data_IF_628487181449
#
_entry.id   IF_628487181449
#
_cell.length_a   1.000
_cell.length_b   1.000
_cell.length_c   1.000
_cell.angle_alpha   90.00
_cell.angle_beta   90.00
_cell.angle_gamma   90.00
#
_symmetry.space_group_name_H-M   'P 1'
#
loop_
_entity.id
_entity.type
_entity.pdbx_description
1 polymer ?
#
# COMPACT_ATOMS: atom_id res chain seq x y z
N UNK A 1 -12.80 -2.98 23.18
CA UNK A 1 -11.82 -1.83 22.41
C UNK A 1 -12.58 -1.28 20.87
N UNK A 2 -13.48 -1.54 20.94
CA UNK A 2 -13.58 -1.28 18.72
C UNK A 2 -14.48 -0.28 18.79
N UNK A 3 -14.78 0.30 19.35
CA UNK A 3 -15.51 1.38 19.49
C UNK A 3 -15.06 3.01 18.67
N UNK A 4 -15.19 3.43 17.41
CA UNK A 4 -14.98 4.88 17.19
C UNK A 4 -14.16 4.19 16.01
N UNK A 5 -13.17 5.58 16.01
CA UNK A 5 -12.34 5.10 14.87
C UNK A 5 -10.79 4.44 15.31
N UNK A 6 -10.49 4.50 16.73
CA UNK A 6 -9.33 3.87 16.95
C UNK A 6 -9.53 2.26 17.59
N UNK A 7 -8.58 1.36 16.58
CA UNK A 7 -7.93 0.02 17.37
C UNK A 7 -7.14 0.33 18.51
N UNK A 8 -7.55 0.05 19.55
CA UNK A 8 -7.10 0.67 21.04
C UNK A 8 -5.88 -0.60 20.97
N UNK A 9 -4.58 0.03 21.76
CA UNK A 9 -3.20 -1.27 21.84
C UNK A 9 -3.58 -1.99 22.77
N UNK A 10 -4.63 -2.59 23.19
CA UNK A 10 -5.09 -3.71 23.66
C UNK A 10 -5.47 -4.92 22.80
N UNK A 11 -6.75 -4.32 21.86
CA UNK A 11 -6.69 -5.27 20.28
C UNK A 11 -5.19 -5.35 19.28
N UNK A 12 -4.70 -4.47 19.35
CA UNK A 12 -3.71 -4.98 18.64
C UNK A 12 -2.19 -6.11 19.27
N UNK A 13 -2.34 -5.48 20.48
CA UNK A 13 -1.84 -6.65 21.61
C UNK A 13 -2.54 -7.71 21.13
N UNK A 14 -3.56 -8.24 21.60
CA UNK A 14 -4.11 -8.95 20.90
C UNK A 14 -3.89 -9.97 19.65
N UNK A 15 -4.07 -8.84 18.49
CA UNK A 15 -3.55 -9.75 17.24
C UNK A 15 -1.81 -10.10 17.30
N UNK A 16 -1.27 -9.32 18.00
CA UNK A 16 0.28 -9.94 17.79
C UNK A 16 0.47 -11.27 18.34
N UNK A 17 -0.50 -11.29 19.70
CA UNK A 17 -0.28 -12.74 20.18
C UNK A 17 -0.77 -13.40 19.55
N UNK A 18 -2.11 -13.60 18.72
CA UNK A 18 -2.80 -14.25 18.00
C UNK A 18 -1.57 -14.62 17.12
N UNK A 19 -1.06 -14.15 16.24
CA UNK A 19 -0.44 -14.07 15.41
C UNK A 19 0.96 -15.00 16.17
N UNK A 20 1.48 -14.96 17.19
CA UNK A 20 2.50 -15.20 17.58
C UNK A 20 2.26 -16.78 18.00
N UNK A 21 0.98 -17.05 18.09
CA UNK A 21 0.34 -18.75 18.33
C UNK A 21 0.28 -19.15 17.21
N UNK A 22 0.14 -18.49 16.01
CA UNK A 22 -0.31 -19.54 15.37
C UNK A 22 0.79 -19.88 14.52
N UNK A 23 0.20 -21.44 14.12
CA UNK A 23 1.37 -22.16 12.77
C UNK A 23 1.94 -22.19 11.50
N UNK A 24 0.40 -21.74 11.20
CA UNK A 24 0.30 -21.88 9.81
C UNK A 24 0.35 -20.41 9.21
N UNK A 25 1.11 -20.86 8.05
CA UNK A 25 1.68 -19.50 7.88
C UNK A 25 0.38 -18.49 6.93
N UNK A 26 -0.30 -19.65 6.42
CA UNK A 26 -1.33 -19.26 5.26
C UNK A 26 -2.97 -18.59 6.77
N UNK A 27 -2.94 -18.88 7.17
CA UNK A 27 -3.44 -18.67 8.33
C UNK A 27 -2.94 -17.22 8.87
N UNK A 28 -1.62 -17.29 9.34
CA UNK A 28 -1.01 -15.86 9.67
C UNK A 28 -1.55 -15.02 8.55
N UNK A 29 -0.66 -14.73 7.33
CA UNK A 29 -1.22 -13.79 6.14
C UNK A 29 -2.44 -13.16 6.16
N UNK A 30 -3.45 -14.25 6.63
CA UNK A 30 -5.39 -13.93 6.43
C UNK A 30 -5.03 -12.97 7.96
N UNK A 31 -4.70 -13.44 9.08
CA UNK A 31 -4.66 -12.89 10.24
C UNK A 31 -4.43 -10.83 10.17
N UNK A 32 -2.80 -11.20 9.22
CA UNK A 32 -1.86 -10.01 9.14
C UNK A 32 -2.92 -9.07 8.35
N UNK A 33 -3.11 -10.15 7.34
CA UNK A 33 -4.07 -9.06 6.02
C UNK A 33 -5.11 -8.07 7.00
N UNK A 34 -6.04 -9.15 7.83
CA UNK A 34 -7.50 -8.71 7.95
C UNK A 34 -7.10 -7.19 9.32
N UNK A 35 -5.83 -7.34 10.22
CA UNK A 35 -5.72 -6.42 11.00
C UNK A 35 -5.23 -5.21 10.08
N UNK A 36 -4.20 -5.31 8.92
CA UNK A 36 -4.10 -4.65 8.51
C UNK A 36 -5.68 -3.75 7.59
N UNK A 37 -6.24 -3.82 7.18
CA UNK A 37 -7.21 -3.71 7.08
C UNK A 37 -8.47 -2.76 7.87
N UNK A 38 -8.36 -3.50 8.98
CA UNK A 38 -9.19 -2.87 10.45
C UNK A 38 -7.95 -1.58 10.83
N UNK A 39 -7.08 -1.56 10.57
CA UNK A 39 -6.24 -0.63 11.12
C UNK A 39 -6.27 0.81 9.80
N UNK A 40 -6.60 0.43 8.44
CA UNK A 40 -6.83 1.22 7.67
C UNK A 40 -8.16 1.90 7.84
N UNK A 41 -9.38 0.90 8.22
CA UNK A 41 -10.33 1.92 8.59
C UNK A 41 -10.24 2.40 9.09
N UNK A 42 -9.22 2.24 10.52
CA UNK A 42 -9.57 3.39 11.89
C UNK A 42 -8.33 3.96 11.21
N UNK A 43 -7.89 4.86 10.20
CA UNK A 43 -6.88 5.63 9.35
C UNK A 43 -5.21 6.01 9.96
N UNK A 44 -4.70 4.73 10.60
CA UNK A 44 -3.80 4.14 10.82
C UNK A 44 -3.17 3.59 9.93
N UNK A 45 -2.28 4.28 9.29
CA UNK A 45 -1.66 4.16 7.77
C UNK A 45 -0.59 3.28 7.95
N UNK A 46 0.52 3.76 9.13
CA UNK A 46 1.77 3.25 8.91
C UNK A 46 1.72 2.14 9.67
N UNK A 47 0.72 1.73 10.17
CA UNK A 47 0.59 0.30 11.35
C UNK A 47 0.05 -0.57 10.29
N UNK A 48 -0.95 -0.06 9.39
CA UNK A 48 -1.45 -0.66 8.04
C UNK A 48 -0.31 -1.02 7.32
N UNK A 49 0.67 -0.53 7.36
CA UNK A 49 1.41 -0.54 6.09
C UNK A 49 2.08 -1.84 6.56
N UNK A 50 2.56 -1.40 8.23
CA UNK A 50 3.62 -3.02 8.72
C UNK A 50 2.84 -4.06 8.81
N UNK A 51 1.45 -4.42 9.35
CA UNK A 51 0.57 -5.72 8.73
C UNK A 51 0.46 -6.10 7.14
N UNK A 52 0.15 -5.29 6.06
CA UNK A 52 0.49 -5.74 4.99
C UNK A 52 1.89 -6.34 4.94
N UNK A 53 3.15 -5.58 5.27
CA UNK A 53 4.38 -6.29 4.96
C UNK A 53 4.16 -7.84 5.80
N UNK A 54 3.64 -7.50 6.38
CA UNK A 54 4.45 -9.05 7.64
C UNK A 54 3.07 -10.06 6.84
N UNK A 55 1.95 -9.92 6.30
CA UNK A 55 1.19 -10.80 5.37
C UNK A 55 1.95 -11.12 4.50
N UNK A 56 2.50 -10.33 3.44
CA UNK A 56 3.06 -10.70 2.19
C UNK A 56 4.63 -11.46 3.05
N UNK A 57 4.92 -11.05 4.33
CA UNK A 57 6.25 -12.32 4.67
C UNK A 57 5.35 -13.65 4.69
N UNK A 58 4.65 -13.66 4.99
CA UNK A 58 3.91 -15.27 5.50
C UNK A 58 3.28 -15.96 4.37
N UNK A 59 3.05 -15.36 3.43
CA UNK A 59 2.80 -16.13 2.15
C UNK A 59 2.87 -15.23 0.40
N UNK A 60 3.95 -16.02 -0.01
CA UNK A 60 4.61 -15.47 -1.29
C UNK A 60 3.45 -15.11 -2.31
N UNK A 61 2.85 -16.00 -2.49
CA UNK A 61 1.53 -15.71 -3.86
C UNK A 61 0.63 -15.10 -3.11
N UNK A 62 0.48 -14.26 -1.86
CA UNK A 62 -0.72 -13.80 -1.87
C UNK A 62 -0.68 -11.93 -2.33
N UNK A 63 -2.10 -11.67 -3.33
CA UNK A 63 -2.00 -10.48 -3.69
C UNK A 63 -2.58 -9.53 -3.27
N UNK A 64 -3.41 -9.97 -2.43
CA UNK A 64 -4.70 -8.77 -1.67
C UNK A 64 -3.97 -8.06 -0.90
N UNK A 65 -2.87 -8.43 0.27
CA UNK A 65 -1.85 -7.04 0.56
C UNK A 65 -1.36 -6.50 0.20
N UNK A 66 -1.14 -6.86 -1.37
CA UNK A 66 -0.05 -5.44 -1.94
C UNK A 66 -1.66 -4.91 -2.67
N UNK A 67 -2.81 -5.05 -3.26
CA UNK A 67 -3.70 -4.10 -3.42
C UNK A 67 -4.22 -3.04 -2.21
N UNK A 68 -4.10 -4.03 -1.01
CA UNK A 68 -4.32 -3.35 0.06
C UNK A 68 -3.44 -1.70 0.52
N UNK A 69 -1.91 -2.04 0.23
CA UNK A 69 -0.84 -1.39 0.40
C UNK A 69 -0.98 -0.33 -0.62
N UNK A 70 -1.84 -0.98 -1.98
CA UNK A 70 -1.62 0.64 -3.26
C UNK A 70 -2.71 1.15 -2.81
N UNK A 71 -3.54 0.47 -1.75
CA UNK A 71 -4.71 1.84 -1.64
C UNK A 71 -4.53 2.52 -0.43
N UNK A 72 -3.77 2.00 0.32
CA UNK A 72 -3.51 2.54 1.96
C UNK A 72 -2.60 4.07 1.28
N UNK A 73 -1.59 3.82 0.30
CA UNK A 73 -0.85 4.68 -0.39
C UNK A 73 -1.44 6.05 -1.50
N UNK A 74 -2.37 5.49 -1.90
CA UNK A 74 -3.39 6.18 -2.93
C UNK A 74 -4.71 7.16 -1.99
N UNK A 75 -4.60 6.46 -0.58
CA UNK A 75 -5.76 7.09 -0.07
C UNK A 75 -4.89 8.54 0.56
N UNK A 76 -3.71 8.30 1.34
CA UNK A 76 -2.95 9.39 1.30
C UNK A 76 -1.50 9.76 0.53
N UNK A 77 -1.92 10.51 -0.44
CA UNK A 77 -0.25 10.63 -1.62
C UNK A 77 -0.04 11.69 -1.51
N UNK A 78 0.13 12.66 -0.60
CA UNK A 78 0.68 13.99 0.17
C UNK A 78 2.07 13.63 0.78
N UNK A 79 2.76 14.32 0.00
CA UNK A 79 4.20 14.00 0.95
C UNK A 79 4.84 15.63 0.60
N UNK A 80 4.35 16.39 -0.10
CA UNK A 80 5.37 17.28 -0.31
C UNK A 80 4.17 19.18 -0.48
N UNK A 81 4.56 19.85 -0.77
CA UNK A 81 3.83 21.01 -1.11
C UNK A 81 3.57 21.23 -2.63
N UNK A 82 4.32 20.23 -3.41
CA UNK A 82 4.49 20.66 -4.90
C UNK A 82 3.72 19.12 -5.43
N UNK A 83 2.35 19.61 -5.72
CA UNK A 83 1.30 19.03 -6.17
C UNK A 83 2.04 17.69 -7.61
N UNK A 84 2.55 18.12 -8.41
CA UNK A 84 3.04 16.99 -9.37
C UNK A 84 3.59 16.48 -8.88
N UNK A 85 4.54 16.59 -7.57
CA UNK A 85 5.23 15.15 -7.32
C UNK A 85 4.42 14.73 -5.93
N UNK A 86 3.84 14.59 -5.89
CA UNK A 86 2.47 14.54 -4.89
C UNK A 86 1.93 13.24 -5.70
N UNK A 87 1.47 13.63 -7.16
CA UNK A 87 0.95 12.54 -7.97
C UNK A 87 1.90 11.43 -8.47
N UNK A 88 3.00 11.49 -8.18
CA UNK A 88 4.22 10.99 -8.13
C UNK A 88 4.13 9.05 -7.38
N UNK A 89 3.12 9.39 -6.47
CA UNK A 89 2.86 8.71 -5.28
C UNK A 89 2.22 7.34 -6.05
N UNK A 90 1.26 7.83 -7.17
CA UNK A 90 0.30 7.09 -8.22
C UNK A 90 0.99 6.13 -8.75
N UNK A 91 2.54 6.87 -9.30
CA UNK A 91 3.56 5.53 -9.76
C UNK A 91 4.18 4.51 -8.69
N UNK A 92 4.34 4.41 -7.45
CA UNK A 92 4.27 3.25 -6.58
C UNK A 92 2.84 2.67 -6.41
N UNK A 93 1.82 3.06 -5.93
CA UNK A 93 0.70 2.80 -5.87
C UNK A 93 0.41 1.13 -7.44
N UNK A 94 0.45 1.80 -8.47
CA UNK A 94 0.44 1.25 -9.81
C UNK A 94 1.58 -0.09 -9.72
N UNK A 95 2.52 0.10 -9.35
CA UNK A 95 3.79 -0.96 -8.87
C UNK A 95 3.88 -1.76 -8.30
N UNK A 96 2.42 -1.45 -6.97
CA UNK A 96 2.24 -2.50 -5.93
C UNK A 96 0.95 -3.26 -6.52
N UNK A 97 0.26 -2.49 -7.04
CA UNK A 97 -0.80 -3.09 -8.16
C UNK A 97 -0.32 -4.52 -9.26
N UNK A 98 0.56 -3.68 -10.03
CA UNK A 98 1.41 -4.85 -11.07
C UNK A 98 2.17 -5.89 -10.06
N UNK A 99 2.72 -5.41 -8.91
CA UNK A 99 3.21 -6.65 -8.01
C UNK A 99 2.17 -7.52 -7.89
N UNK A 100 1.05 -6.89 -7.39
CA UNK A 100 -0.02 -8.23 -6.90
C UNK A 100 -0.15 -9.08 -8.36
N UNK A 101 -0.55 -8.31 -9.23
CA UNK A 101 -0.99 -9.68 -10.43
C UNK A 101 0.20 -10.47 -10.78
N UNK A 102 1.12 -9.58 -10.08
CA UNK A 102 2.59 -11.13 -10.80
C UNK A 102 2.85 -12.04 -9.54
N UNK A 103 2.40 -11.72 -8.40
CA UNK A 103 2.96 -12.87 -7.31
C UNK A 103 1.19 -13.93 -7.19
N UNK A 104 0.20 -12.91 -7.60
CA UNK A 104 -1.47 -14.01 -7.75
C UNK A 104 -2.24 -13.71 -8.57
N UNK A 105 -2.37 -14.22 -9.61
CA UNK A 105 -3.08 -14.67 -10.80
C UNK A 105 -4.69 -14.03 -9.95
N UNK A 106 -4.67 -14.80 -9.03
CA UNK A 106 -6.38 -14.66 -8.97
C UNK A 106 -6.61 -12.86 -8.77
N UNK A 107 -6.01 -11.98 -8.38
CA UNK A 107 -6.48 -10.51 -8.49
C UNK A 107 -5.78 -10.00 -9.36
N UNK A 108 -5.93 -10.50 -10.98
CA UNK A 108 -5.59 -9.60 -11.66
C UNK A 108 -6.58 -8.57 -12.32
N UNK A 109 -7.92 -8.89 -12.55
CA UNK A 109 -8.55 -8.99 -13.04
C UNK A 109 -8.86 -6.48 -11.90
N UNK A 110 -9.16 -7.03 -10.52
CA UNK A 110 -9.43 -6.47 -9.77
C UNK A 110 -7.82 -5.47 -9.85
N UNK A 111 -6.60 -5.73 -9.98
CA UNK A 111 -5.29 -5.07 -10.39
C UNK A 111 -5.48 -3.92 -11.32
N UNK A 112 -5.76 -4.79 -12.52
CA UNK A 112 -6.16 -4.11 -13.46
C UNK A 112 -7.21 -2.89 -13.38
N UNK A 113 -8.11 -2.93 -13.16
CA UNK A 113 -9.65 -2.10 -12.48
C UNK A 113 -8.61 -0.49 -11.53
N UNK A 114 -8.00 -1.29 -10.79
CA UNK A 114 -7.75 -0.32 -9.68
C UNK A 114 -6.23 0.41 -10.55
N UNK A 115 -5.62 -0.40 -11.85
CA UNK A 115 -4.20 0.35 -12.38
C UNK A 115 -4.94 1.64 -13.09
N UNK A 116 -6.28 0.97 -14.20
CA UNK A 116 -6.85 2.10 -14.75
C UNK A 116 -7.46 3.24 -13.80
N UNK A 117 -8.02 2.99 -12.83
CA UNK A 117 -8.50 4.40 -11.89
C UNK A 117 -7.19 5.18 -11.77
N UNK A 118 -6.25 4.35 -11.06
CA UNK A 118 -5.07 5.03 -10.33
C UNK A 118 -4.13 6.02 -11.53
N UNK A 119 -3.96 5.05 -12.73
CA UNK A 119 -3.81 5.78 -14.09
C UNK A 119 -3.92 7.23 -14.18
N UNK A 120 -5.03 7.56 -14.32
CA UNK A 120 -5.80 8.78 -13.89
C UNK A 120 -5.15 10.38 -13.24
N UNK A 121 -4.57 9.70 -12.07
CA UNK A 121 -4.22 10.45 -11.23
C UNK A 121 -2.39 10.95 -11.16
N UNK A 122 -2.11 10.37 -12.15
CA UNK A 122 -0.52 10.06 -12.72
C UNK A 122 -0.04 11.61 -12.90
N UNK A 123 1.17 12.21 -12.64
CA UNK A 123 1.67 13.86 -13.32
C UNK A 123 1.79 13.63 -14.38
N UNK A 124 1.56 14.80 -15.08
CA UNK A 124 1.73 15.14 -16.47
C UNK A 124 3.05 14.89 -16.66
N UNK A 125 3.64 14.84 -17.85
CA UNK A 125 5.11 14.67 -18.24
C UNK A 125 5.70 15.91 -18.43
N UNK A 126 4.77 17.10 -18.43
CA UNK A 126 5.02 18.12 -18.54
C UNK A 126 5.17 18.88 -17.19
N UNK A 127 4.29 18.92 -16.31
CA UNK A 127 4.34 19.32 -15.24
C UNK A 127 5.59 18.79 -14.31
N UNK A 128 6.04 17.93 -14.59
CA UNK A 128 7.17 16.93 -13.63
C UNK A 128 8.96 17.80 -14.90
N UNK A 129 8.49 18.08 -16.43
CA UNK A 129 9.86 18.62 -16.95
C UNK A 129 10.26 19.80 -16.03
N UNK A 130 8.90 20.43 -15.77
CA UNK A 130 9.24 21.82 -15.09
C UNK A 130 9.94 21.72 -13.76
N UNK A 131 10.04 20.92 -13.42
CA UNK A 131 10.55 20.59 -12.05
C UNK A 131 11.88 20.14 -12.30
N UNK A 132 12.23 19.97 -13.46
CA UNK A 132 13.91 18.44 -13.80
C UNK A 132 13.59 17.53 -13.86
N UNK A 133 12.61 16.86 -14.09
CA UNK A 133 12.13 15.29 -13.93
C UNK A 133 11.81 15.17 -15.37
N UNK A 134 12.34 13.87 -16.05
CA UNK A 134 11.72 12.94 -17.04
C UNK A 134 11.83 12.03 -17.14
N UNK A 135 10.77 11.57 -17.51
CA UNK A 135 10.82 9.67 -17.85
C UNK A 135 12.23 9.03 -17.63
N UNK A 136 11.93 7.95 -16.90
CA UNK A 136 12.88 7.53 -16.61
C UNK A 136 13.65 7.72 -15.73
N UNK A 137 13.60 8.51 -14.96
CA UNK A 137 14.07 9.11 -13.92
C UNK A 137 13.38 8.52 -12.47
N UNK A 138 14.50 8.06 -11.68
CA UNK A 138 14.25 7.96 -9.97
C UNK A 138 13.86 9.09 -9.32
N UNK A 139 12.56 8.85 -8.09
CA UNK A 139 12.14 9.22 -7.63
C UNK A 139 11.57 8.70 -6.49
N UNK A 140 12.21 9.82 -4.97
CA UNK A 140 11.68 8.58 -3.81
C UNK A 140 10.78 9.61 -2.86
N UNK A 141 9.22 8.73 -2.47
CA UNK A 141 8.06 9.50 -2.46
C UNK A 141 8.51 9.68 -0.88
N UNK A 142 8.49 11.07 -0.44
CA UNK A 142 8.60 10.72 1.15
C UNK A 142 7.59 10.54 1.97
N UNK A 143 7.85 10.98 3.36
CA UNK A 143 6.88 10.88 4.31
C UNK A 143 6.59 9.70 5.07
N UNK A 144 5.48 8.70 5.40
CA UNK A 144 5.19 7.64 5.78
C UNK A 144 5.30 6.68 4.33
N UNK A 145 5.49 7.33 3.07
CA UNK A 145 5.89 5.79 2.26
C UNK A 145 7.07 5.36 2.32
N UNK A 146 7.92 6.15 2.00
CA UNK A 146 9.16 6.49 1.89
C UNK A 146 9.73 4.57 0.88
N UNK A 147 9.04 5.01 -0.22
CA UNK A 147 9.68 4.21 -1.50
C UNK A 147 9.80 4.77 -2.74
N UNK A 148 11.07 4.14 -3.62
CA UNK A 148 11.27 4.81 -4.88
C UNK A 148 10.37 4.20 -5.69
N UNK A 149 10.19 5.39 -6.82
CA UNK A 149 9.51 4.29 -8.38
C UNK A 149 10.34 5.07 -9.20
N UNK A 150 10.24 4.69 -10.82
CA UNK A 150 10.36 5.47 -12.05
C UNK A 150 9.39 6.28 -12.38
N UNK A 151 9.48 7.18 -12.46
CA UNK A 151 8.79 8.32 -13.51
C UNK A 151 8.65 7.61 -14.74
N UNK A 152 7.61 7.59 -15.18
CA UNK A 152 6.89 7.14 -17.26
C UNK A 152 6.38 8.30 -17.66
#
# INVERSE_FOLDING_TARGET
CLVGSEMCIRDRKYFDEALAKETDNDKKAEMAYATAAALMQAKKLSQARSYCQKAMSFKENYGEPYILLAQLYGSNPNWTDEPALNKCTYFVVIDKLQRAKAVDPSVTERANELISTYSRHTPQAKDLFMLGYKAGDRITIGGWIGESTTIR
#
